data_IF_106205923669
#
_entry.id   IF_106205923669
#
_cell.length_a   1.000
_cell.length_b   1.000
_cell.length_c   1.000
_cell.angle_alpha   90.00
_cell.angle_beta   90.00
_cell.angle_gamma   90.00
#
_symmetry.space_group_name_H-M   'P 1'
#
loop_
_entity.id
_entity.type
_entity.pdbx_description
1 polymer ?
#
# COMPACT_ATOMS: atom_id res chain seq x y z
N UNK A 1 -34.26 38.23 -7.36
CA UNK A 1 -32.93 37.43 -7.80
C UNK A 1 -31.56 37.24 -7.14
N UNK A 2 -31.37 36.27 -6.33
CA UNK A 2 -29.93 36.30 -5.74
C UNK A 2 -29.71 34.90 -5.98
N UNK A 3 -28.97 34.63 -7.14
CA UNK A 3 -28.61 33.05 -7.30
C UNK A 3 -27.99 32.54 -5.86
N UNK A 4 -27.65 31.91 -5.37
CA UNK A 4 -26.91 30.90 -4.49
C UNK A 4 -26.28 30.63 -5.20
N UNK A 5 -24.77 30.65 -5.15
CA UNK A 5 -23.52 29.70 -5.56
C UNK A 5 -23.20 28.61 -5.19
N UNK A 6 -23.90 27.32 -5.89
CA UNK A 6 -23.15 26.54 -5.35
C UNK A 6 -21.89 25.90 -5.30
N UNK A 7 -21.16 26.53 -4.24
CA UNK A 7 -19.80 25.36 -3.88
C UNK A 7 -19.96 23.90 -3.92
N UNK A 8 -18.80 23.93 -5.32
CA UNK A 8 -18.32 22.80 -5.79
C UNK A 8 -17.64 21.86 -4.60
N UNK A 9 -17.96 20.71 -4.30
CA UNK A 9 -16.61 20.03 -3.31
C UNK A 9 -15.66 19.56 -4.19
N UNK A 10 -14.38 20.46 -3.70
CA UNK A 10 -12.93 20.47 -4.09
C UNK A 10 -12.75 18.72 -4.46
N UNK A 11 -12.88 18.18 -5.62
CA UNK A 11 -12.62 16.84 -5.42
C UNK A 11 -11.41 16.54 -5.63
N UNK A 12 -10.53 16.91 -4.79
CA UNK A 12 -8.88 16.36 -5.33
C UNK A 12 -8.24 16.28 -3.43
N UNK A 13 -9.29 16.12 -2.49
CA UNK A 13 -8.79 14.78 -1.49
C UNK A 13 -8.64 13.26 -1.94
N UNK A 14 -8.46 12.74 -2.41
CA UNK A 14 -8.25 11.42 -2.82
C UNK A 14 -8.04 10.80 -1.45
N UNK A 15 -8.87 9.72 -1.37
CA UNK A 15 -8.57 8.53 -0.42
C UNK A 15 -7.88 8.06 -0.27
N UNK A 16 -6.99 6.94 0.20
CA UNK A 16 -5.57 6.60 0.40
C UNK A 16 -5.80 5.35 -0.32
N UNK A 17 -6.94 4.51 -0.63
CA UNK A 17 -7.66 3.57 -1.18
C UNK A 17 -7.40 3.70 -3.26
N UNK A 18 -8.06 5.04 -2.73
CA UNK A 18 -8.32 6.08 -4.44
C UNK A 18 -6.48 6.29 -4.91
N UNK A 19 -5.94 6.47 -4.47
CA UNK A 19 -4.41 6.56 -4.56
C UNK A 19 -3.66 4.92 -4.82
N UNK A 20 -3.97 4.35 -3.87
CA UNK A 20 -4.10 3.06 -4.10
C UNK A 20 -3.96 2.03 -5.70
N UNK A 21 -5.05 2.18 -5.86
CA UNK A 21 -6.17 1.94 -6.96
C UNK A 21 -5.79 2.52 -7.92
N UNK A 22 -5.41 4.00 -7.72
CA UNK A 22 -4.58 4.69 -9.25
C UNK A 22 -2.71 3.81 -9.60
N UNK A 23 -2.11 3.74 -8.87
CA UNK A 23 -1.13 3.33 -8.70
C UNK A 23 -1.15 1.51 -9.54
N UNK A 24 -1.88 0.87 -8.68
CA UNK A 24 -2.62 -0.66 -9.63
C UNK A 24 -2.96 -0.34 -10.73
N UNK A 25 -3.56 0.97 -11.04
CA UNK A 25 -3.97 0.74 -12.84
C UNK A 25 -3.03 1.37 -13.05
N UNK A 26 -2.21 1.77 -13.14
CA UNK A 26 -0.83 2.48 -13.79
C UNK A 26 0.19 0.86 -14.00
N UNK A 27 0.25 0.52 -12.65
CA UNK A 27 0.83 -0.73 -13.41
C UNK A 27 0.02 -2.33 -14.14
N UNK A 28 -1.00 -2.07 -14.06
CA UNK A 28 -2.09 -2.81 -15.13
C UNK A 28 -1.42 -2.31 -16.60
N UNK A 29 -1.58 -1.04 -17.10
CA UNK A 29 -1.25 0.14 -17.91
C UNK A 29 0.38 -0.47 -18.54
N UNK A 30 1.33 -0.36 -17.48
CA UNK A 30 2.83 -0.75 -18.20
C UNK A 30 2.20 -2.39 -18.78
N UNK A 31 1.57 -3.50 -18.02
CA UNK A 31 1.36 -5.02 -18.30
C UNK A 31 0.77 -4.66 -19.64
N UNK A 32 -0.19 -4.03 -19.93
CA UNK A 32 -1.28 -4.30 -20.95
C UNK A 32 -0.15 -3.56 -22.03
N UNK A 33 0.85 -2.44 -22.25
CA UNK A 33 1.92 -2.17 -23.12
C UNK A 33 3.00 -3.03 -23.23
N UNK A 34 3.11 -4.32 -22.41
CA UNK A 34 4.51 -4.86 -22.27
C UNK A 34 5.83 -4.48 -21.98
N UNK A 35 5.22 -2.89 -20.77
CA UNK A 35 6.58 -1.88 -20.95
C UNK A 35 7.22 -3.13 -19.72
N UNK A 36 7.95 -4.40 -19.75
CA UNK A 36 8.30 -4.91 -19.30
C UNK A 36 9.50 -4.70 -17.83
N UNK A 37 10.68 -3.57 -18.71
CA UNK A 37 11.82 -3.03 -18.32
C UNK A 37 11.58 -2.01 -17.10
N UNK A 38 10.12 -1.07 -17.04
CA UNK A 38 9.92 -0.16 -16.52
C UNK A 38 9.49 -1.07 -15.27
N UNK A 39 8.33 -2.59 -15.29
CA UNK A 39 8.28 -2.90 -13.78
C UNK A 39 9.32 -4.00 -13.57
N UNK A 40 10.59 -4.29 -13.97
CA UNK A 40 11.43 -4.79 -13.78
C UNK A 40 12.29 -3.72 -12.47
N UNK A 41 12.31 -2.22 -13.08
CA UNK A 41 12.64 -1.28 -12.46
C UNK A 41 12.14 -0.88 -10.82
N UNK A 42 10.40 -0.67 -11.09
CA UNK A 42 9.77 -0.80 -9.78
C UNK A 42 10.08 -2.10 -9.06
N UNK A 43 10.12 -3.10 -9.47
CA UNK A 43 10.46 -4.35 -8.43
C UNK A 43 11.70 -4.51 -7.81
N UNK A 44 13.22 -4.19 -8.35
CA UNK A 44 14.25 -3.41 -7.87
C UNK A 44 14.84 -2.12 -7.18
N UNK A 45 13.08 -1.48 -6.98
CA UNK A 45 13.50 -0.43 -6.03
C UNK A 45 14.28 -0.34 -4.44
N UNK A 46 15.62 0.42 -4.72
CA UNK A 46 15.67 0.48 -3.24
C UNK A 46 15.45 1.46 -2.43
N UNK A 47 14.65 0.78 -1.67
CA UNK A 47 13.75 1.65 -1.02
C UNK A 47 14.03 2.53 0.44
N UNK A 48 15.36 2.53 0.78
CA UNK A 48 16.13 3.10 1.52
C UNK A 48 16.24 4.37 1.05
N UNK A 49 16.40 4.87 -0.44
CA UNK A 49 17.05 5.68 -1.27
C UNK A 49 16.43 5.38 -2.73
N UNK A 50 15.12 5.90 -3.03
CA UNK A 50 14.04 5.12 -4.45
C UNK A 50 14.78 6.54 -5.01
N UNK A 51 15.53 6.89 -5.60
CA UNK A 51 15.38 7.41 -6.78
C UNK A 51 15.56 7.35 -8.62
N UNK A 52 14.88 5.97 -8.26
CA UNK A 52 14.22 5.89 -9.29
C UNK A 52 13.21 6.44 -10.49
N UNK A 53 13.59 7.17 -11.64
CA UNK A 53 12.40 8.40 -12.56
C UNK A 53 11.67 7.74 -12.77
N UNK A 54 11.00 6.55 -12.87
CA UNK A 54 9.75 5.69 -13.16
C UNK A 54 8.81 5.61 -11.85
N UNK A 55 9.41 5.01 -10.65
CA UNK A 55 9.10 5.57 -9.47
C UNK A 55 8.29 7.34 -9.08
N UNK A 56 9.56 8.17 -9.76
CA UNK A 56 9.45 9.19 -9.64
C UNK A 56 7.89 10.03 -10.35
N UNK A 57 8.18 10.07 -11.18
CA UNK A 57 6.62 9.80 -12.21
C UNK A 57 5.66 9.58 -11.96
N UNK A 58 5.50 8.51 -10.97
CA UNK A 58 4.68 7.55 -10.79
C UNK A 58 3.86 8.33 -9.68
N UNK A 59 4.67 8.23 -8.67
CA UNK A 59 3.83 9.31 -7.39
C UNK A 59 3.54 10.72 -7.78
N UNK A 60 4.49 11.27 -8.96
CA UNK A 60 3.85 13.16 -9.01
C UNK A 60 2.76 12.93 -9.58
N UNK A 61 2.14 11.85 -10.36
CA UNK A 61 1.16 11.58 -10.87
C UNK A 61 -0.08 11.13 -10.18
N UNK A 62 0.27 10.20 -9.00
CA UNK A 62 -1.32 9.88 -8.80
C UNK A 62 -1.03 10.17 -7.23
N UNK A 63 -0.09 10.44 -6.70
CA UNK A 63 -0.15 10.79 -5.56
C UNK A 63 -0.41 12.45 -5.22
N UNK A 64 -1.28 12.77 -4.01
CA UNK A 64 -1.32 14.48 -3.70
C UNK A 64 -0.62 14.29 -3.09
N UNK A 65 0.41 15.89 -2.90
CA UNK A 65 0.92 16.32 -2.03
C UNK A 65 0.75 16.50 -0.55
N UNK A 66 -0.35 16.11 0.00
CA UNK A 66 -0.82 15.97 1.20
C UNK A 66 -0.82 14.65 2.18
N UNK A 67 -0.47 13.95 1.27
CA UNK A 67 -0.17 12.16 1.92
C UNK A 67 1.33 12.35 1.71
N UNK A 68 1.76 13.27 1.58
CA UNK A 68 3.53 13.39 2.07
C UNK A 68 4.16 14.21 2.83
N UNK A 69 2.32 14.53 4.13
CA UNK A 69 3.22 15.86 4.70
C UNK A 69 2.24 15.47 5.83
N UNK A 70 2.57 14.77 6.87
CA UNK A 70 1.93 14.79 8.34
C UNK A 70 2.62 16.42 8.79
N UNK A 71 1.61 16.93 9.38
CA UNK A 71 1.84 18.33 10.07
C UNK A 71 2.53 17.94 11.23
N UNK A 72 3.41 18.85 10.72
CA UNK A 72 4.47 19.06 12.47
C UNK A 72 6.02 17.92 11.86
N UNK A 73 5.78 16.75 11.55
CA UNK A 73 6.98 16.22 11.09
C UNK A 73 8.03 16.29 10.63
N UNK A 74 9.32 15.89 10.98
CA UNK A 74 10.42 16.47 10.47
C UNK A 74 10.58 15.14 9.25
N UNK A 75 11.30 15.52 8.37
CA UNK A 75 11.51 14.83 6.97
C UNK A 75 11.75 13.28 7.12
N UNK A 76 12.37 13.15 7.99
CA UNK A 76 12.89 11.62 8.18
C UNK A 76 11.86 10.92 9.69
N UNK A 77 10.93 11.85 10.02
CA UNK A 77 10.41 11.24 11.35
C UNK A 77 9.31 10.36 10.95
N UNK A 78 8.58 9.26 11.49
CA UNK A 78 6.97 8.60 11.48
C UNK A 78 6.16 10.06 10.33
N UNK A 79 6.01 9.66 9.32
CA UNK A 79 5.03 10.16 8.62
C UNK A 79 5.45 11.92 8.06
N UNK A 80 7.02 11.63 8.25
CA UNK A 80 7.55 13.39 6.98
C UNK A 80 7.54 12.58 6.11
N UNK A 81 7.83 13.60 4.94
CA UNK A 81 8.07 13.35 3.55
C UNK A 81 8.99 12.33 3.25
N UNK A 82 10.25 11.91 3.52
CA UNK A 82 11.19 11.13 3.30
C UNK A 82 10.47 9.77 3.74
N UNK A 83 10.25 9.69 4.53
CA UNK A 83 9.42 8.60 5.45
C UNK A 83 7.97 8.18 4.57
N UNK A 84 7.71 9.16 4.08
CA UNK A 84 6.63 8.82 3.39
C UNK A 84 6.81 8.44 1.95
N UNK A 85 7.49 8.81 1.21
CA UNK A 85 8.64 8.45 -0.20
C UNK A 85 8.85 7.16 0.22
N UNK A 86 9.85 6.58 1.67
CA UNK A 86 10.10 5.16 1.15
C UNK A 86 8.80 4.47 1.28
N UNK A 87 7.79 4.32 2.40
CA UNK A 87 6.86 3.80 2.19
C UNK A 87 5.75 3.70 1.07
N UNK A 88 5.97 4.77 -0.08
CA UNK A 88 5.36 4.79 -1.27
C UNK A 88 6.20 3.31 -1.99
N UNK A 89 7.15 4.15 -2.19
CA UNK A 89 8.52 3.12 -2.87
C UNK A 89 8.10 1.38 -2.41
N UNK A 90 7.98 1.01 -0.86
CA UNK A 90 7.47 -0.04 -0.49
C UNK A 90 6.90 -0.54 -1.14
N UNK A 91 5.16 0.31 -0.99
CA UNK A 91 4.16 -0.05 -1.56
C UNK A 91 4.01 -0.79 -3.00
N UNK A 92 5.04 0.44 -3.72
CA UNK A 92 5.43 0.07 -5.41
C UNK A 92 5.92 -1.30 -5.55
N UNK A 93 7.00 -1.74 -4.81
CA UNK A 93 8.00 -2.50 -5.26
C UNK A 93 6.98 -4.25 -4.54
N UNK A 94 6.30 -4.01 -3.77
CA UNK A 94 4.81 -4.65 -3.93
C UNK A 94 4.49 -5.03 -4.55
N UNK A 95 3.72 -4.18 -5.12
CA UNK A 95 2.96 -3.91 -6.14
C UNK A 95 3.21 -4.67 -7.57
N UNK A 96 4.23 -4.05 -7.55
CA UNK A 96 4.82 -4.54 -9.16
C UNK A 96 5.61 -6.02 -9.10
N UNK A 97 5.74 -6.41 -7.74
CA UNK A 97 5.87 -7.93 -7.97
C UNK A 97 4.94 -9.34 -8.75
N UNK A 98 3.80 -8.74 -8.36
CA UNK A 98 2.65 -9.28 -8.88
C UNK A 98 1.80 -8.02 -9.61
N UNK A 99 2.01 -7.43 -10.74
CA UNK A 99 0.85 -6.37 -11.36
C UNK A 99 0.20 -7.00 -11.71
N UNK A 100 0.34 -8.04 -12.54
CA UNK A 100 -1.10 -8.68 -13.75
C UNK A 100 -2.16 -9.43 -12.62
N UNK A 101 -1.74 -9.28 -11.46
CA UNK A 101 -2.82 -10.11 -10.05
C UNK A 101 -2.66 -9.43 -9.18
N UNK A 102 -2.96 -7.91 -9.41
CA UNK A 102 -3.64 -7.12 -8.00
C UNK A 102 -4.88 -7.60 -7.65
N UNK A 103 -5.25 -7.56 -6.51
CA UNK A 103 -6.61 -7.55 -5.99
C UNK A 103 -6.79 -6.93 -4.87
N UNK A 104 -8.02 -5.87 -4.89
CA UNK A 104 -8.95 -5.29 -3.97
C UNK A 104 -9.27 -6.41 -2.73
N UNK A 105 -9.28 -7.23 -3.01
CA UNK A 105 -10.10 -8.50 -1.59
C UNK A 105 -9.30 -8.22 -0.37
N UNK A 106 -9.83 -8.33 0.40
CA UNK A 106 -9.16 -8.13 1.92
C UNK A 106 -8.07 -9.42 2.17
N UNK A 107 -6.84 -8.65 3.25
CA UNK A 107 -5.77 -9.54 3.06
C UNK A 107 -5.89 -10.48 3.90
N UNK A 108 -6.33 -10.49 4.84
CA UNK A 108 -7.06 -11.60 5.65
C UNK A 108 -7.81 -12.89 4.96
N UNK A 109 -8.45 -12.53 4.55
CA UNK A 109 -8.89 -14.22 3.06
C UNK A 109 -7.38 -14.79 1.87
N UNK A 110 -7.26 -13.58 1.54
CA UNK A 110 -6.33 -14.65 0.87
C UNK A 110 -5.24 -15.31 1.59
N UNK A 111 -4.55 -14.59 2.95
CA UNK A 111 -3.50 -14.96 3.76
C UNK A 111 -3.90 -16.33 4.21
N UNK A 112 -5.50 -16.54 4.74
CA UNK A 112 -5.71 -17.91 4.71
C UNK A 112 -5.99 -18.82 4.14
N UNK A 113 -6.41 -18.54 2.78
CA UNK A 113 -6.37 -19.14 1.76
C UNK A 113 -5.10 -19.80 0.96
N UNK A 114 -3.99 -19.06 1.20
CA UNK A 114 -2.44 -19.46 0.58
C UNK A 114 -1.88 -20.08 2.01
N UNK A 115 -2.64 -20.28 3.28
CA UNK A 115 -2.15 -21.42 4.50
C UNK A 115 -1.25 -20.65 5.00
N UNK A 116 -1.22 -19.43 5.70
CA UNK A 116 -0.22 -18.69 6.47
C UNK A 116 -0.95 -19.18 7.58
N UNK A 117 0.08 -19.66 8.47
CA UNK A 117 -0.29 -19.68 9.74
C UNK A 117 -0.67 -18.55 11.04
N UNK A 118 -1.62 -19.00 11.88
CA UNK A 118 -2.24 -17.74 12.79
C UNK A 118 -1.06 -16.86 13.40
N UNK A 119 0.13 -17.78 13.87
CA UNK A 119 1.50 -17.54 14.38
C UNK A 119 2.00 -16.18 13.58
N UNK A 120 2.14 -16.44 12.25
CA UNK A 120 2.86 -15.87 11.43
C UNK A 120 1.89 -14.40 10.59
N UNK A 121 0.93 -14.50 11.13
CA UNK A 121 -0.02 -13.62 11.15
C UNK A 121 -0.04 -12.64 12.16
N UNK A 122 -0.12 -12.96 13.18
CA UNK A 122 -0.35 -12.42 14.53
C UNK A 122 1.59 -11.48 14.64
N UNK A 123 2.41 -12.16 13.85
CA UNK A 123 3.73 -11.26 13.88
C UNK A 123 3.73 -10.72 13.03
N UNK A 124 2.86 -10.08 11.81
CA UNK A 124 2.66 -9.40 10.73
C UNK A 124 1.92 -8.74 11.58
N UNK A 125 0.93 -8.31 12.02
CA UNK A 125 0.10 -7.32 12.55
C UNK A 125 0.43 -6.74 13.89
N UNK A 126 1.05 -7.24 14.70
CA UNK A 126 1.65 -6.83 15.63
C UNK A 126 3.23 -6.03 15.24
N UNK A 127 3.49 -6.45 14.18
CA UNK A 127 4.84 -5.68 13.81
C UNK A 127 4.46 -3.99 13.54
N UNK A 128 5.61 -3.29 13.57
CA UNK A 128 5.71 -2.05 13.49
C UNK A 128 6.71 -1.38 12.69
N UNK A 129 6.64 -0.44 11.84
CA UNK A 129 7.84 0.81 11.40
C UNK A 129 8.50 -0.71 10.38
N UNK A 130 10.35 -0.60 10.69
CA UNK A 130 10.87 -1.14 9.10
C UNK A 130 10.49 -2.69 9.83
N UNK A 131 10.23 -2.92 11.03
CA UNK A 131 9.47 -4.64 11.24
C UNK A 131 8.37 -4.97 10.44
N UNK A 132 7.52 -4.26 10.44
CA UNK A 132 6.43 -4.30 9.94
C UNK A 132 6.60 -4.55 8.04
N UNK A 133 7.36 -3.35 7.80
CA UNK A 133 7.86 -3.43 6.03
C UNK A 133 8.26 -4.40 5.60
N UNK A 134 9.42 -4.98 6.80
CA UNK A 134 9.92 -6.35 6.03
C UNK A 134 9.48 -7.16 6.44
N UNK A 135 8.57 -7.86 6.94
CA UNK A 135 7.70 -8.64 6.77
C UNK A 135 6.22 -8.67 5.64
N UNK A 136 5.80 -7.33 5.73
CA UNK A 136 4.58 -7.42 4.68
C UNK A 136 5.39 -7.37 3.02
N UNK A 137 6.47 -7.55 3.15
CA UNK A 137 7.27 -7.76 1.69
C UNK A 137 7.61 -8.80 1.60
N UNK A 138 7.71 -9.55 2.58
CA UNK A 138 8.02 -11.35 2.71
C UNK A 138 6.52 -12.02 3.02
N UNK A 139 5.63 -11.33 3.57
CA UNK A 139 4.52 -11.79 3.34
C UNK A 139 3.94 -11.94 1.67
N UNK A 140 4.30 -11.08 1.06
CA UNK A 140 3.57 -10.18 -0.07
C UNK A 140 4.12 -11.25 -1.29
N UNK A 141 5.65 -11.44 -0.66
CA UNK A 141 6.25 -12.58 -1.64
C UNK A 141 5.70 -14.07 -1.68
N UNK A 142 5.53 -14.44 -0.91
CA UNK A 142 4.51 -15.79 -0.53
C UNK A 142 3.60 -15.90 -0.76
N UNK A 143 3.06 -14.94 -0.78
CA UNK A 143 1.32 -14.67 -1.29
C UNK A 143 1.87 -14.98 -3.04
N UNK A 144 2.80 -14.09 -3.63
CA UNK A 144 3.11 -14.26 -4.86
C UNK A 144 3.59 -15.62 -5.77
N UNK A 145 4.88 -16.28 -4.54
CA UNK A 145 5.01 -17.68 -4.97
C UNK A 145 4.05 -18.56 -4.71
N UNK A 146 2.69 -18.40 -4.01
CA UNK A 146 1.54 -19.61 -4.15
C UNK A 146 0.58 -19.14 -5.05
N UNK A 147 1.05 -18.34 -6.04
CA UNK A 147 -0.28 -18.29 -7.28
C UNK A 147 -1.45 -16.99 -7.39
N UNK A 148 -1.05 -16.61 -5.86
CA UNK A 148 -2.72 -16.18 -4.93
C UNK A 148 -2.39 -14.34 -5.55
N UNK A 149 -3.87 -13.88 -6.24
CA UNK A 149 -3.71 -12.45 -6.16
C UNK A 149 -3.16 -11.83 -5.06
N UNK A 150 -2.32 -10.87 -5.24
CA UNK A 150 -1.79 -9.98 -3.99
C UNK A 150 -2.71 -8.68 -4.09
N UNK A 151 -3.13 -8.80 -2.03
CA UNK A 151 -4.12 -8.03 -1.51
C UNK A 151 -2.97 -6.66 -1.24
N UNK A 152 -3.25 -5.89 -2.51
CA UNK A 152 -2.26 -4.88 -2.32
C UNK A 152 -3.01 -4.10 -1.33
N UNK A 153 -4.60 -3.64 -1.23
CA UNK A 153 -5.36 -2.18 -0.55
C UNK A 153 -4.91 -2.33 1.01
N UNK A 154 -5.07 -3.43 1.79
CA UNK A 154 -4.55 -3.80 2.93
C UNK A 154 -2.84 -3.96 3.23
N UNK A 155 -2.05 -4.25 2.43
CA UNK A 155 -0.63 -3.82 2.31
C UNK A 155 -0.49 -2.34 2.18
N UNK A 156 -1.00 -1.52 1.29
CA UNK A 156 -0.80 -0.39 1.08
C UNK A 156 -1.15 0.34 2.53
N UNK A 157 -2.21 0.35 2.89
CA UNK A 157 -3.19 0.93 3.81
C UNK A 157 -1.75 0.45 5.16
N UNK A 158 -1.64 -0.60 5.11
CA UNK A 158 -0.67 -0.56 6.80
C UNK A 158 0.37 0.03 6.16
N UNK A 159 0.77 -0.11 5.32
CA UNK A 159 2.25 0.59 5.55
C UNK A 159 2.64 2.32 5.17
N UNK A 160 1.16 2.71 4.56
CA UNK A 160 1.27 3.92 4.49
C UNK A 160 0.85 4.83 5.90
N UNK A 161 0.00 3.82 6.68
CA UNK A 161 -0.48 4.74 8.21
C UNK A 161 0.21 4.26 9.16
N UNK A 162 1.31 2.90 9.21
CA UNK A 162 1.94 2.53 10.24
C UNK A 162 2.54 3.34 10.92
N UNK A 163 3.01 3.14 12.08
CA UNK A 163 3.44 4.40 13.40
C UNK A 163 3.59 5.83 13.03
N UNK A 164 2.07 6.11 12.29
CA UNK A 164 1.69 7.81 11.88
C UNK A 164 0.77 8.16 13.28
N UNK A 165 1.01 8.62 14.30
CA UNK A 165 0.25 9.29 15.54
C UNK A 165 -1.21 10.08 14.65
N UNK A 166 -1.32 10.30 13.73
CA UNK A 166 -2.68 10.84 13.31
C UNK A 166 -3.61 10.12 12.87
N UNK A 167 -2.80 8.59 12.11
CA UNK A 167 -2.93 7.38 11.85
C UNK A 167 -3.74 6.25 12.05
N UNK A 168 -3.11 6.04 13.81
CA UNK A 168 -3.15 4.89 14.69
C UNK A 168 -4.24 4.63 15.05
N UNK A 169 -5.61 4.71 15.08
CA UNK A 169 -6.72 4.10 14.75
C UNK A 169 -7.15 3.75 13.73
N UNK A 170 -6.96 4.15 12.66
CA UNK A 170 -7.26 3.35 11.05
C UNK A 170 -6.31 2.68 10.94
N UNK A 171 -5.03 2.21 11.29
CA UNK A 171 -4.00 1.20 11.15
C UNK A 171 -4.54 0.24 11.98
N UNK A 172 -5.13 0.15 13.26
CA UNK A 172 -5.93 -0.48 14.22
C UNK A 172 -6.79 -1.41 13.57
N UNK A 173 -7.75 -0.40 12.97
CA UNK A 173 -8.95 -0.91 12.60
C UNK A 173 -8.50 -1.85 11.66
N UNK A 174 -7.78 -1.43 10.23
CA UNK A 174 -7.32 -2.32 9.39
C UNK A 174 -7.04 -3.49 9.30
N UNK A 175 -5.55 -3.81 10.64
CA UNK A 175 -5.03 -5.19 11.37
C UNK A 175 -6.67 -6.06 12.38
N UNK A 176 -7.40 -5.21 12.69
CA UNK A 176 -8.37 -5.92 13.40
C UNK A 176 -9.44 -6.68 12.28
N UNK A 177 -10.02 -5.59 10.96
CA UNK A 177 -10.54 -6.53 9.86
C UNK A 177 -9.79 -7.81 9.40
N UNK A 178 -8.57 -7.51 9.12
CA UNK A 178 -7.57 -8.63 8.58
C UNK A 178 -7.67 -9.60 9.73
N UNK A 179 -7.53 -9.35 10.75
CA UNK A 179 -7.48 -10.46 11.41
C UNK A 179 -9.01 -11.53 11.52
N UNK A 180 -9.77 -11.04 11.62
CA UNK A 180 -11.64 -11.49 10.84
C UNK A 180 -11.20 -12.05 10.28
N UNK A 181 -10.91 -11.23 8.90
CA UNK A 181 -11.18 -12.23 7.66
C UNK A 181 -10.58 -13.17 7.44
N UNK A 182 -8.90 -13.50 8.26
CA UNK A 182 -8.65 -14.57 8.36
C UNK A 182 -9.30 -15.14 8.63
N UNK A 183 -9.75 -15.20 10.08
CA UNK A 183 -10.38 -16.50 10.65
C UNK A 183 -11.08 -17.07 10.42
N UNK A 184 -12.05 -16.28 9.29
CA UNK A 184 -12.90 -16.86 8.67
C UNK A 184 -12.83 -17.49 7.58
N UNK A 185 -11.32 -17.07 6.97
CA UNK A 185 -11.62 -17.90 5.54
C UNK A 185 -10.36 -19.22 6.67
N UNK A 186 -9.90 -19.29 7.63
CA UNK A 186 -9.31 -20.76 7.98
C UNK A 186 -10.20 -21.30 8.35
N UNK A 187 -11.13 -21.45 8.26
CA UNK A 187 -12.29 -22.48 9.40
C UNK A 187 -13.26 -23.19 8.19
N UNK A 188 -12.40 -23.29 6.76
CA UNK A 188 -12.62 -24.30 6.20
C UNK A 188 -11.32 -25.08 5.17
#
# INVERSE_FOLDING_TARGET
MTTTDTTRPDSRSGSLTEVLDAIAGHLGTLVRQKATGQIANLRRLDVSAPVDPAFHALIAKHVPDHLFRTRGAAADEPGGEMDMVRRFATVVQIMADRPDALSPKGMGSILGEVGLSEQRLAMLLSARGATFAALARRTAKRVVTAGSPLPYRDFGRLLLLDSRPDHEREAEATRIRVARDFQRSSAH
#
